data_IF_305521626094
#
_entry.id   IF_305521626094
#
_cell.length_a   1.000
_cell.length_b   1.000
_cell.length_c   1.000
_cell.angle_alpha   90.00
_cell.angle_beta   90.00
_cell.angle_gamma   90.00
#
_symmetry.space_group_name_H-M   'P 1'
#
loop_
_entity.id
_entity.type
_entity.pdbx_description
1 polymer ?
#
# COMPACT_ATOMS: atom_id res chain seq x y z
N UNK A 1 17.69 -9.42 23.23
CA UNK A 1 17.90 -9.51 22.17
C UNK A 1 16.72 -9.69 21.02
N UNK A 2 16.63 -8.90 20.13
CA UNK A 2 15.14 -8.78 19.42
C UNK A 2 15.17 -9.43 18.26
N UNK A 3 14.54 -10.93 17.66
CA UNK A 3 14.38 -11.30 16.82
C UNK A 3 13.53 -10.64 15.32
N UNK A 4 12.70 -9.53 15.90
CA UNK A 4 12.31 -8.58 14.87
C UNK A 4 12.74 -7.94 14.42
N UNK A 5 14.35 -7.69 14.61
CA UNK A 5 15.06 -6.23 14.06
C UNK A 5 16.01 -7.19 13.32
N UNK A 6 16.21 -8.39 13.23
CA UNK A 6 16.90 -9.41 11.80
C UNK A 6 16.89 -9.01 10.42
N UNK A 7 15.70 -9.05 10.45
CA UNK A 7 14.40 -8.32 8.85
C UNK A 7 15.67 -7.36 8.07
N UNK A 8 15.99 -7.77 6.56
CA UNK A 8 16.56 -7.32 6.20
C UNK A 8 16.20 -5.80 5.30
N UNK A 9 15.30 -5.13 5.97
CA UNK A 9 14.73 -4.29 5.70
C UNK A 9 15.29 -3.02 7.11
N UNK A 10 16.02 -4.11 7.92
CA UNK A 10 16.77 -3.02 9.52
C UNK A 10 18.61 -3.09 9.22
N UNK A 11 18.68 -3.63 7.81
CA UNK A 11 20.52 -4.12 8.00
C UNK A 11 21.11 -2.44 8.21
N UNK A 12 20.20 -1.52 7.53
CA UNK A 12 20.97 -0.09 7.73
C UNK A 12 20.92 0.21 8.97
N UNK A 13 20.24 -0.40 10.02
CA UNK A 13 20.29 -0.10 11.25
C UNK A 13 20.99 -1.01 12.87
N UNK A 14 21.76 -1.42 11.84
CA UNK A 14 22.42 -2.44 12.17
C UNK A 14 23.49 -1.72 13.59
N UNK A 15 24.48 -1.14 13.00
CA UNK A 15 25.34 0.15 13.99
C UNK A 15 24.68 0.17 15.32
N UNK A 16 23.42 0.93 14.90
CA UNK A 16 22.63 1.68 16.45
C UNK A 16 22.18 0.20 17.19
N UNK A 17 21.17 -0.95 16.74
CA UNK A 17 21.42 -1.78 17.37
C UNK A 17 22.36 -2.52 17.80
N UNK A 18 23.44 -2.76 17.89
CA UNK A 18 24.40 -2.65 18.39
C UNK A 18 25.22 -1.96 19.33
N UNK A 19 25.04 -0.72 19.48
CA UNK A 19 25.52 0.33 20.26
C UNK A 19 24.06 0.10 21.54
N UNK A 20 23.22 -0.19 21.10
CA UNK A 20 21.88 -0.11 22.60
C UNK A 20 22.32 -1.82 23.06
N UNK A 21 22.99 -2.71 22.30
CA UNK A 21 22.83 -4.14 22.76
C UNK A 21 24.22 -4.15 23.74
N UNK A 22 25.44 -3.12 23.27
CA UNK A 22 26.64 -2.65 24.15
C UNK A 22 26.13 -2.41 25.34
N UNK A 23 25.27 -1.58 25.47
CA UNK A 23 24.88 -0.32 26.75
C UNK A 23 24.10 -1.12 27.49
N UNK A 24 23.34 -2.42 26.90
CA UNK A 24 22.03 -2.68 27.74
C UNK A 24 23.33 -4.18 28.37
N UNK A 25 24.19 -5.03 27.99
CA UNK A 25 25.01 -5.85 28.20
C UNK A 25 26.21 -5.13 29.25
N UNK A 26 26.77 -4.18 29.56
CA UNK A 26 27.18 -3.00 30.53
C UNK A 26 26.84 -3.41 31.59
N UNK A 27 25.62 -2.86 31.83
CA UNK A 27 25.22 -2.52 32.97
C UNK A 27 23.69 -2.36 33.39
N UNK A 28 23.07 -3.80 33.82
CA UNK A 28 21.31 -3.81 33.90
C UNK A 28 20.92 -2.88 34.88
N UNK A 29 21.34 -2.42 36.18
CA UNK A 29 21.06 -1.21 36.66
C UNK A 29 20.30 -0.51 35.84
N UNK A 30 21.73 0.14 34.88
CA UNK A 30 22.25 1.78 34.04
C UNK A 30 20.35 1.39 33.26
N UNK A 31 20.37 0.16 32.12
CA UNK A 31 19.39 -0.28 31.83
C UNK A 31 18.19 0.14 32.35
N UNK A 32 18.06 -0.50 33.07
CA UNK A 32 16.64 0.21 34.14
C UNK A 32 16.27 1.15 34.71
N UNK A 33 17.30 1.88 34.86
CA UNK A 33 16.91 3.69 35.29
C UNK A 33 17.18 4.33 34.16
N UNK A 34 17.19 3.63 33.22
CA UNK A 34 17.10 4.45 31.85
C UNK A 34 18.53 5.23 31.21
N UNK A 35 19.87 4.78 31.52
CA UNK A 35 21.00 5.67 31.07
C UNK A 35 21.26 5.29 29.40
N UNK A 36 20.23 4.24 28.81
CA UNK A 36 20.71 4.33 27.27
C UNK A 36 19.69 4.74 26.59
N UNK A 37 18.91 5.94 27.26
CA UNK A 37 17.38 6.48 26.59
C UNK A 37 18.81 6.73 24.75
N UNK A 38 19.49 7.34 24.65
CA UNK A 38 19.95 8.03 23.63
C UNK A 38 20.36 7.03 22.49
N UNK A 39 21.03 6.37 22.73
CA UNK A 39 21.05 4.96 21.84
C UNK A 39 19.57 4.44 21.41
N UNK A 40 18.95 4.15 22.43
CA UNK A 40 17.64 3.47 21.61
C UNK A 40 16.74 5.06 20.90
N UNK A 41 17.07 5.81 21.73
CA UNK A 41 16.25 7.35 20.41
C UNK A 41 16.79 7.32 18.91
N UNK A 42 18.13 7.24 18.83
CA UNK A 42 18.52 6.89 17.32
C UNK A 42 18.22 5.97 16.72
N UNK A 43 18.16 4.57 17.80
CA UNK A 43 17.62 3.40 16.92
C UNK A 43 16.46 3.35 16.72
N UNK A 44 15.24 4.02 17.43
CA UNK A 44 13.88 4.60 17.22
C UNK A 44 13.77 5.47 15.61
N UNK A 45 14.30 6.16 15.95
CA UNK A 45 14.01 7.09 14.39
C UNK A 45 15.12 6.48 13.18
N UNK A 46 16.10 5.20 13.15
CA UNK A 46 16.28 4.79 12.35
C UNK A 46 15.22 3.98 11.90
N UNK A 47 14.92 2.82 12.63
CA UNK A 47 13.46 1.52 12.91
C UNK A 47 11.92 2.31 11.46
N UNK A 48 12.05 3.65 12.61
CA UNK A 48 10.64 4.48 11.92
C UNK A 48 11.38 5.01 10.70
N UNK A 49 12.19 5.45 10.06
CA UNK A 49 12.42 5.87 8.98
C UNK A 49 12.82 4.44 7.88
N UNK A 50 13.22 3.28 8.22
CA UNK A 50 13.03 1.81 7.44
C UNK A 50 11.89 1.86 7.14
N UNK A 51 10.50 1.68 8.13
CA UNK A 51 9.72 1.35 7.75
C UNK A 51 8.87 2.40 6.47
N UNK A 52 8.90 3.46 7.14
CA UNK A 52 8.31 4.49 5.98
C UNK A 52 9.13 4.05 4.62
N UNK A 53 10.54 3.89 4.33
CA UNK A 53 11.28 3.67 3.06
C UNK A 53 10.54 2.51 2.38
N UNK A 54 10.36 1.67 3.16
CA UNK A 54 9.75 0.22 2.75
C UNK A 54 8.05 0.54 2.19
N UNK A 55 7.28 1.42 3.14
CA UNK A 55 5.43 1.65 2.68
C UNK A 55 6.12 2.49 1.82
N UNK A 56 6.71 3.30 1.53
CA UNK A 56 6.26 3.77 0.10
C UNK A 56 7.32 3.22 -0.55
N UNK A 57 8.11 1.81 -1.18
CA UNK A 57 8.46 1.19 -2.09
C UNK A 57 7.18 0.24 -2.44
N UNK A 58 6.57 -0.41 -0.86
CA UNK A 58 5.34 -1.15 -1.43
C UNK A 58 3.88 -0.71 -2.05
N UNK A 59 3.87 0.69 -1.44
CA UNK A 59 2.97 1.57 -2.00
C UNK A 59 3.25 1.59 -3.71
N UNK A 60 4.53 2.20 -3.58
CA UNK A 60 4.53 2.18 -5.78
C UNK A 60 4.63 0.88 -5.94
N UNK A 61 4.93 0.15 -5.96
CA UNK A 61 4.69 -1.24 -6.34
C UNK A 61 3.48 -1.61 -6.53
N UNK A 62 2.58 -1.12 -5.78
CA UNK A 62 0.78 -1.71 -5.52
C UNK A 62 0.36 -0.65 -6.97
N UNK A 63 0.75 0.42 -6.76
CA UNK A 63 0.28 1.47 -7.76
C UNK A 63 -0.11 0.68 -9.51
N UNK A 64 2.19 0.48 -9.44
CA UNK A 64 2.07 -0.01 -10.70
C UNK A 64 1.42 -1.39 -11.10
N UNK A 65 1.14 -2.23 -10.00
CA UNK A 65 0.49 -3.56 -10.15
C UNK A 65 -0.91 -2.96 -10.81
N UNK A 66 -1.37 -2.20 -9.82
CA UNK A 66 -2.63 -1.60 -10.86
C UNK A 66 -2.89 -0.89 -11.81
N UNK A 67 -2.24 -0.09 -12.23
CA UNK A 67 -1.96 0.13 -13.29
C UNK A 67 -2.05 -0.55 -14.34
N UNK A 68 -1.11 -1.88 -14.23
CA UNK A 68 -0.74 -2.94 -15.30
C UNK A 68 -1.95 -3.98 -15.11
N UNK A 69 -2.87 -4.52 -13.95
CA UNK A 69 -4.02 -4.89 -14.45
C UNK A 69 -4.96 -3.83 -15.05
N UNK A 70 -5.62 -2.69 -14.66
CA UNK A 70 -6.28 -2.12 -14.92
C UNK A 70 -6.20 -1.76 -16.29
N UNK A 71 -5.05 -1.74 -16.95
CA UNK A 71 -4.98 -1.51 -18.35
C UNK A 71 -5.00 -3.25 -19.14
N UNK A 72 -4.47 -4.15 -18.50
CA UNK A 72 -5.04 -5.62 -18.87
C UNK A 72 -6.43 -5.57 -18.71
N UNK A 73 -7.35 -5.25 -18.32
CA UNK A 73 -8.67 -5.50 -18.10
C UNK A 73 -9.34 -4.32 -19.11
N UNK A 74 -8.96 -3.09 -19.41
CA UNK A 74 -9.31 -1.78 -20.54
C UNK A 74 -9.26 -3.28 -22.06
N UNK A 75 -7.85 -3.58 -21.67
CA UNK A 75 -7.65 -4.23 -23.41
C UNK A 75 -8.42 -5.95 -23.14
N UNK A 76 -8.65 -6.49 -22.63
CA UNK A 76 -9.61 -7.46 -22.32
C UNK A 76 -11.24 -6.97 -23.13
N UNK A 77 -11.27 -5.74 -22.28
CA UNK A 77 -12.99 -5.49 -22.56
C UNK A 77 -13.02 -4.76 -23.86
N UNK A 78 -11.33 -4.35 -24.61
CA UNK A 78 -11.50 -3.69 -26.06
C UNK A 78 -11.77 -4.98 -27.01
N UNK A 79 -10.92 -6.61 -26.68
CA UNK A 79 -11.19 -7.36 -27.23
C UNK A 79 -12.00 -8.38 -27.41
N UNK A 80 -12.90 -8.48 -26.22
CA UNK A 80 -14.43 -8.75 -26.18
C UNK A 80 -15.32 -8.49 -26.54
N UNK A 81 -15.50 -6.91 -26.51
CA UNK A 81 -16.29 -5.98 -27.20
C UNK A 81 -16.10 -5.47 -28.85
N UNK A 82 -14.59 -5.71 -29.20
CA UNK A 82 -14.20 -5.05 -30.13
C UNK A 82 -14.48 -3.57 -29.64
N UNK A 83 -13.72 -2.58 -31.00
CA UNK A 83 -13.40 -1.55 -31.14
C UNK A 83 -14.80 -0.49 -31.12
N UNK A 84 -15.04 0.11 -29.75
CA UNK A 84 -16.79 0.71 -29.48
C UNK A 84 -17.73 -0.04 -29.27
N UNK A 85 -17.62 -1.40 -29.54
CA UNK A 85 -19.36 -2.09 -29.15
C UNK A 85 -19.32 -2.03 -27.86
N UNK A 86 -18.84 -2.06 -26.86
CA UNK A 86 -19.04 -2.24 -25.21
C UNK A 86 -19.76 -0.59 -24.66
N UNK A 87 -19.08 0.22 -25.74
CA UNK A 87 -19.49 1.46 -25.55
C UNK A 87 -21.33 1.66 -26.20
N UNK A 88 -21.48 1.07 -27.80
CA UNK A 88 -22.53 0.66 -27.80
C UNK A 88 -23.41 -0.26 -27.22
N UNK A 89 -23.61 -1.06 -26.35
CA UNK A 89 -24.37 -1.66 -25.30
C UNK A 89 -24.93 -1.26 -24.32
N UNK A 90 -24.07 -0.35 -23.46
CA UNK A 90 -24.14 0.58 -22.86
C UNK A 90 -25.13 1.89 -23.44
N UNK A 91 -24.84 1.74 -24.25
CA UNK A 91 -25.41 3.08 -25.13
C UNK A 91 -27.00 2.56 -25.04
N UNK A 92 -27.06 1.57 -25.70
CA UNK A 92 -28.16 0.32 -26.01
C UNK A 92 -29.21 0.40 -24.88
N UNK A 93 -28.47 -0.03 -23.32
CA UNK A 93 -29.35 -0.32 -22.76
C UNK A 93 -29.44 1.12 -21.82
N UNK A 94 -29.42 2.11 -22.21
CA UNK A 94 -29.43 2.94 -21.39
C UNK A 94 -30.92 3.86 -22.21
N UNK A 95 -30.36 3.69 -23.76
CA UNK A 95 -31.96 3.86 -24.39
C UNK A 95 -33.33 3.31 -23.85
N UNK A 96 -32.91 1.76 -23.56
CA UNK A 96 -34.00 1.04 -23.67
C UNK A 96 -34.23 1.77 -21.74
N UNK A 97 -33.78 1.94 -21.14
CA UNK A 97 -33.98 2.43 -19.91
C UNK A 97 -35.14 3.68 -20.07
N UNK A 98 -34.35 4.68 -20.60
CA UNK A 98 -35.28 5.91 -21.31
C UNK A 98 -36.62 5.88 -22.02
N UNK A 99 -36.50 4.82 -23.04
CA UNK A 99 -37.53 4.29 -23.47
C UNK A 99 -38.58 3.62 -22.78
N UNK A 100 -38.52 2.61 -21.72
CA UNK A 100 -39.06 2.10 -20.54
C UNK A 100 -39.73 3.46 -20.26
N UNK A 101 -39.02 4.50 -19.25
CA UNK A 101 -39.76 5.93 -18.60
C UNK A 101 -40.61 6.57 -19.41
N UNK A 102 -40.22 6.96 -20.60
CA UNK A 102 -41.15 7.42 -21.66
C UNK A 102 -42.74 6.80 -21.71
N UNK A 103 -42.33 5.21 -21.66
CA UNK A 103 -43.25 4.72 -21.84
C UNK A 103 -44.67 4.17 -20.94
N UNK A 104 -43.83 4.46 -19.62
CA UNK A 104 -44.69 4.22 -18.40
C UNK A 104 -45.34 5.76 -18.22
N UNK A 105 -44.87 6.74 -18.54
CA UNK A 105 -45.24 8.40 -18.01
C UNK A 105 -45.75 8.55 -19.27
N UNK A 106 -46.29 7.94 -20.31
CA UNK A 106 -47.32 8.17 -21.44
C UNK A 106 -48.62 7.00 -20.80
N UNK A 107 -48.68 6.14 -19.79
CA UNK A 107 -49.74 5.35 -19.79
C UNK A 107 -50.27 5.79 -18.41
N UNK A 108 -49.45 6.86 -17.64
CA UNK A 108 -49.79 7.61 -16.50
C UNK A 108 -50.25 9.15 -16.67
N UNK A 109 -50.99 9.45 -18.04
CA UNK A 109 -51.69 10.76 -18.49
C UNK A 109 -52.49 10.21 -19.56
#
# INVERSE_FOLDING_TARGET
MHPHLENERFVSCYELIQALNECHQKHFLQQAVGACNQEKEYLSRCLHEARLADIKTRTQESKENNKKREDLINKMKEEEFGEGEYLKTLLLEKIKERDAKLAMEKNNK
#
